data_IF_295473981837
#
_entry.id   IF_295473981837
#
_cell.length_a   1.000
_cell.length_b   1.000
_cell.length_c   1.000
_cell.angle_alpha   90.00
_cell.angle_beta   90.00
_cell.angle_gamma   90.00
#
_symmetry.space_group_name_H-M   'P 1'
#
loop_
_entity.id
_entity.type
_entity.pdbx_description
1 polymer ?
#
# COMPACT_ATOMS: atom_id res chain seq x y z
N UNK A 1 -6.09 -8.76 -11.84
CA UNK A 1 -7.51 -8.89 -12.16
C UNK A 1 -7.24 -10.62 -12.70
N UNK A 2 -7.55 -11.43 -12.16
CA UNK A 2 -7.23 -12.82 -12.51
C UNK A 2 -6.90 -13.24 -13.76
N UNK A 3 -6.96 -12.44 -14.71
CA UNK A 3 -6.21 -12.83 -16.16
C UNK A 3 -4.84 -12.10 -16.01
N UNK A 4 -4.07 -10.98 -14.63
CA UNK A 4 -2.85 -10.82 -14.93
C UNK A 4 -2.34 -11.17 -13.72
N UNK A 5 -1.51 -11.57 -14.07
CA UNK A 5 -0.36 -12.57 -12.84
C UNK A 5 1.02 -11.88 -13.12
N UNK A 6 1.60 -12.07 -12.14
CA UNK A 6 3.11 -11.47 -11.95
C UNK A 6 3.65 -11.89 -10.50
N UNK A 7 4.97 -11.51 -10.92
CA UNK A 7 5.71 -12.39 -9.10
C UNK A 7 6.88 -11.02 -9.49
N UNK A 8 6.64 -10.46 -8.34
CA UNK A 8 8.31 -9.60 -8.18
C UNK A 8 8.83 -10.06 -7.29
N UNK A 9 10.24 -10.37 -8.02
CA UNK A 9 11.44 -11.09 -7.14
C UNK A 9 12.41 -9.98 -6.86
N UNK A 10 12.87 -10.36 -5.87
CA UNK A 10 14.03 -9.27 -4.97
C UNK A 10 15.42 -10.47 -4.73
N UNK A 11 16.15 -9.79 -4.54
CA UNK A 11 17.60 -9.72 -4.52
C UNK A 11 18.02 -10.03 -3.00
N UNK A 12 18.89 -10.78 -2.84
CA UNK A 12 19.57 -10.36 -1.02
C UNK A 12 19.96 -9.66 -0.71
N UNK A 13 20.01 -8.31 -1.42
CA UNK A 13 20.52 -6.96 -1.35
C UNK A 13 18.62 -5.65 -1.19
N UNK A 14 17.63 -6.78 -1.06
CA UNK A 14 16.42 -6.28 -0.52
C UNK A 14 16.14 -5.45 -2.08
N UNK A 15 16.80 -5.46 -3.12
CA UNK A 15 16.29 -4.91 -4.23
C UNK A 15 15.68 -5.66 -5.53
N UNK A 16 14.60 -5.00 -6.28
CA UNK A 16 14.13 -5.92 -6.88
C UNK A 16 15.04 -6.40 -8.12
N UNK A 17 14.86 -8.02 -8.57
CA UNK A 17 16.11 -8.04 -9.28
C UNK A 17 15.82 -7.72 -10.72
N UNK A 18 16.96 -7.13 -11.41
CA UNK A 18 17.83 -6.61 -12.53
C UNK A 18 17.56 -7.47 -13.37
N UNK A 19 17.98 -7.08 -15.07
CA UNK A 19 17.26 -7.82 -15.66
C UNK A 19 18.42 -9.03 -16.25
N UNK A 20 19.79 -8.85 -15.86
CA UNK A 20 20.93 -10.01 -15.49
C UNK A 20 20.42 -11.47 -14.94
N UNK A 21 19.94 -10.68 -13.50
CA UNK A 21 19.47 -12.15 -12.52
C UNK A 21 17.66 -12.22 -12.85
N UNK A 22 17.02 -11.65 -13.46
CA UNK A 22 15.94 -12.24 -14.08
C UNK A 22 15.74 -13.22 -15.54
N UNK A 23 16.93 -12.80 -16.52
CA UNK A 23 17.22 -13.75 -17.28
C UNK A 23 17.69 -14.99 -17.18
N UNK A 24 18.08 -15.19 -16.02
CA UNK A 24 18.77 -16.38 -15.49
C UNK A 24 17.81 -17.36 -14.99
N UNK A 25 16.67 -16.64 -13.96
CA UNK A 25 15.32 -17.20 -13.84
C UNK A 25 14.49 -17.57 -14.59
N UNK A 26 14.41 -16.95 -15.97
CA UNK A 26 13.51 -17.29 -16.76
C UNK A 26 14.15 -18.60 -17.38
N UNK A 27 15.45 -18.67 -17.81
CA UNK A 27 16.34 -19.63 -18.33
C UNK A 27 16.00 -21.18 -17.77
N UNK A 28 15.59 -21.20 -16.79
CA UNK A 28 15.46 -22.29 -16.17
C UNK A 28 13.87 -22.62 -15.79
N UNK A 29 13.04 -21.02 -16.12
CA UNK A 29 11.39 -21.53 -15.83
C UNK A 29 11.09 -22.52 -17.38
N UNK A 30 12.00 -22.07 -18.39
CA UNK A 30 11.57 -21.71 -19.86
C UNK A 30 11.89 -24.07 -20.06
N UNK A 31 13.11 -24.24 -19.01
CA UNK A 31 12.80 -25.97 -19.10
C UNK A 31 11.59 -26.73 -18.46
N UNK A 32 10.73 -26.15 -17.31
CA UNK A 32 9.56 -26.52 -16.99
C UNK A 32 8.69 -26.73 -17.86
N UNK A 33 7.65 -28.06 -17.56
CA UNK A 33 6.50 -27.85 -18.73
C UNK A 33 5.44 -27.09 -17.98
N UNK A 34 5.07 -26.15 -18.53
CA UNK A 34 4.05 -25.33 -18.40
C UNK A 34 2.81 -26.02 -17.56
N UNK A 35 2.42 -26.61 -17.61
CA UNK A 35 1.65 -27.52 -16.38
C UNK A 35 2.35 -28.66 -16.18
N UNK A 36 2.78 -28.50 -14.67
CA UNK A 36 2.78 -29.92 -14.17
C UNK A 36 1.84 -30.06 -12.86
N UNK A 37 1.33 -31.32 -13.18
CA UNK A 37 0.74 -31.70 -11.94
C UNK A 37 1.10 -31.57 -10.44
N UNK A 38 0.00 -30.40 -9.44
CA UNK A 38 0.71 -30.53 -7.72
C UNK A 38 0.44 -32.24 -7.19
N UNK A 39 2.08 -32.52 -7.34
CA UNK A 39 2.67 -33.69 -6.71
C UNK A 39 2.10 -33.88 -5.04
N UNK A 40 1.90 -32.69 -4.45
CA UNK A 40 1.26 -32.50 -3.21
C UNK A 40 0.38 -31.34 -2.75
N UNK A 41 -0.87 -31.68 -1.95
CA UNK A 41 -1.28 -30.49 -1.54
C UNK A 41 -0.64 -29.36 -0.63
N UNK A 42 -1.36 -27.88 -0.43
CA UNK A 42 -0.63 -26.96 0.74
C UNK A 42 -0.78 -27.49 2.10
N UNK A 43 -1.28 -28.48 2.53
CA UNK A 43 -1.45 -28.91 3.68
C UNK A 43 -0.28 -29.56 4.22
N UNK A 44 -0.01 -30.60 2.71
CA UNK A 44 0.84 -31.29 2.98
C UNK A 44 2.35 -30.63 3.10
N UNK A 45 2.51 -29.61 2.03
CA UNK A 45 3.78 -28.95 2.10
C UNK A 45 4.09 -28.34 3.21
N UNK A 46 2.71 -27.61 4.19
CA UNK A 46 2.48 -26.91 5.40
C UNK A 46 2.97 -28.04 6.61
N UNK A 47 2.47 -29.33 6.22
CA UNK A 47 2.64 -30.14 7.75
C UNK A 47 4.08 -30.80 6.99
N UNK A 48 4.72 -31.22 6.24
CA UNK A 48 5.95 -31.04 6.18
C UNK A 48 7.70 -30.15 6.32
N UNK A 49 6.31 -28.65 6.64
CA UNK A 49 7.77 -27.70 6.64
C UNK A 49 8.27 -26.98 5.47
N UNK A 50 7.58 -27.40 4.31
CA UNK A 50 7.72 -26.95 2.79
C UNK A 50 7.55 -25.60 2.91
N UNK A 51 6.65 -25.22 3.74
CA UNK A 51 5.80 -23.60 3.87
C UNK A 51 5.84 -23.34 4.91
N UNK A 52 6.05 -22.57 5.46
CA UNK A 52 5.86 -21.59 6.58
C UNK A 52 5.16 -20.16 6.67
N UNK A 53 4.72 -19.76 7.67
CA UNK A 53 3.99 -18.55 7.92
C UNK A 53 4.91 -17.49 8.49
N UNK A 54 5.23 -16.48 8.08
CA UNK A 54 5.92 -15.39 8.73
C UNK A 54 5.30 -15.36 10.05
N UNK A 55 6.88 -15.67 11.41
CA UNK A 55 6.28 -15.55 12.43
C UNK A 55 5.66 -14.01 12.53
N UNK A 56 4.86 -13.86 14.01
CA UNK A 56 4.69 -13.09 14.50
C UNK A 56 5.80 -11.63 14.89
N UNK A 57 6.98 -12.31 15.25
CA UNK A 57 8.20 -11.34 15.55
C UNK A 57 8.53 -10.62 14.18
N UNK A 58 8.37 -11.34 13.43
CA UNK A 58 8.93 -10.35 11.72
C UNK A 58 7.33 -9.45 11.78
N UNK A 59 6.46 -9.43 11.79
CA UNK A 59 5.29 -8.69 11.81
C UNK A 59 5.61 -7.56 12.76
N UNK A 60 6.14 -7.58 13.83
CA UNK A 60 6.16 -6.67 15.06
C UNK A 60 7.66 -5.49 14.27
N UNK A 61 9.17 -6.45 13.73
CA UNK A 61 9.54 -5.69 13.99
C UNK A 61 9.25 -4.82 12.25
N UNK A 62 8.88 -5.58 11.27
CA UNK A 62 7.94 -4.51 10.58
C UNK A 62 7.11 -2.96 11.03
N UNK A 63 6.62 -3.63 11.72
CA UNK A 63 5.39 -2.30 12.15
C UNK A 63 6.34 -1.36 13.15
N UNK A 64 7.29 -1.77 13.67
CA UNK A 64 8.40 -0.94 14.59
C UNK A 64 9.01 0.03 13.35
N UNK A 65 9.25 -0.54 12.31
CA UNK A 65 10.24 -0.26 11.36
C UNK A 65 9.47 0.92 10.45
N UNK A 66 8.18 0.86 10.32
CA UNK A 66 7.04 1.77 9.83
C UNK A 66 6.58 2.75 10.92
N UNK A 67 6.37 2.62 12.10
CA UNK A 67 6.43 3.46 13.38
C UNK A 67 7.25 4.22 13.53
N UNK A 68 8.64 3.98 13.57
CA UNK A 68 9.68 4.70 13.54
C UNK A 68 10.28 5.87 12.67
N UNK A 69 9.26 5.62 11.06
CA UNK A 69 9.31 6.90 10.05
C UNK A 69 8.64 8.10 10.41
N UNK A 70 7.84 8.16 11.62
CA UNK A 70 7.15 8.96 12.12
C UNK A 70 7.42 10.36 12.83
N UNK A 71 7.78 11.29 11.74
CA UNK A 71 8.51 12.60 12.04
C UNK A 71 7.95 13.41 13.77
N UNK A 72 6.43 13.57 13.49
CA UNK A 72 5.82 14.27 14.66
C UNK A 72 4.84 12.96 15.53
N UNK A 73 4.62 13.28 16.76
CA UNK A 73 3.46 12.97 17.31
C UNK A 73 2.33 13.93 17.28
N UNK A 74 1.17 13.57 16.05
CA UNK A 74 0.17 14.40 16.48
C UNK A 74 -0.99 13.87 17.01
N UNK A 75 -1.70 14.61 17.65
CA UNK A 75 -2.93 13.92 18.39
C UNK A 75 -3.71 13.27 16.71
N UNK A 76 -4.57 11.95 17.17
CA UNK A 76 -4.93 11.62 15.99
C UNK A 76 -6.37 10.75 16.21
N UNK A 77 -6.44 10.91 17.59
CA UNK A 77 -7.61 10.05 18.94
C UNK A 77 -8.45 10.81 17.91
N UNK A 78 -9.11 11.45 16.96
CA UNK A 78 -10.76 11.61 16.98
C UNK A 78 -10.79 11.60 14.93
N UNK A 79 -9.99 11.37 14.39
CA UNK A 79 -9.67 11.48 13.08
C UNK A 79 -10.21 9.73 12.68
N UNK A 80 -11.16 10.04 11.63
CA UNK A 80 -12.10 9.12 11.47
C UNK A 80 -12.19 8.75 9.95
N UNK A 81 -10.80 7.46 9.75
CA UNK A 81 -10.64 7.60 8.47
C UNK A 81 -11.48 5.91 7.70
N UNK A 82 -12.00 6.22 6.88
CA UNK A 82 -12.60 4.81 6.05
C UNK A 82 -11.21 4.69 4.95
N UNK A 83 -11.29 3.28 5.19
CA UNK A 83 -10.02 2.41 4.57
C UNK A 83 -10.17 1.50 3.28
N UNK A 84 -9.68 1.48 2.13
CA UNK A 84 -9.78 0.33 1.55
C UNK A 84 -8.45 -0.03 0.93
N UNK A 85 -8.37 -1.55 1.00
CA UNK A 85 -7.39 -2.10 0.73
C UNK A 85 -7.59 -2.75 -1.03
N UNK A 86 -8.58 -2.59 -1.30
CA UNK A 86 -8.81 -2.84 -2.98
C UNK A 86 -9.15 -4.18 -2.84
N UNK A 87 -9.12 -5.39 -1.93
CA UNK A 87 -9.10 -6.66 -1.92
C UNK A 87 -8.00 -6.97 -1.76
N UNK A 88 -6.76 -6.23 -1.20
CA UNK A 88 -4.98 -6.17 -1.36
C UNK A 88 -4.47 -6.68 -0.26
N UNK A 89 -3.35 -6.77 -0.12
CA UNK A 89 -2.58 -7.08 1.35
C UNK A 89 -2.07 -6.15 2.28
N UNK A 90 -2.54 -4.54 1.68
CA UNK A 90 -2.27 -3.57 2.69
C UNK A 90 -3.60 -3.80 4.14
N UNK A 91 -4.29 -4.40 3.78
CA UNK A 91 -5.82 -4.60 4.65
C UNK A 91 -5.28 -4.86 6.46
N UNK A 92 -4.41 -5.57 6.22
CA UNK A 92 -4.40 -5.70 8.11
C UNK A 92 -2.83 -4.73 8.58
N UNK A 93 -1.55 -4.65 7.09
CA UNK A 93 -1.14 -4.00 7.96
C UNK A 93 -1.00 -2.37 7.91
N UNK A 94 -1.99 -1.78 6.98
CA UNK A 94 -2.41 -0.57 7.19
C UNK A 94 -3.13 -0.13 8.57
N UNK A 95 -4.33 -1.33 8.41
CA UNK A 95 -4.74 -0.94 9.49
C UNK A 95 -4.57 -1.18 11.01
N UNK A 96 -3.58 -2.27 11.17
CA UNK A 96 -2.09 -2.10 12.27
C UNK A 96 -1.85 -0.91 12.67
N UNK A 97 -0.91 -0.28 11.46
CA UNK A 97 0.03 0.56 11.94
C UNK A 97 -1.17 1.94 12.38
N UNK A 98 -1.85 2.52 11.57
CA UNK A 98 -3.11 3.24 11.92
C UNK A 98 -3.84 3.30 13.30
N UNK A 99 -3.67 2.12 13.52
CA UNK A 99 -4.73 1.66 15.00
C UNK A 99 -3.65 1.85 16.13
N UNK A 100 -2.41 1.42 16.01
CA UNK A 100 -1.35 2.40 17.15
C UNK A 100 -0.93 3.16 17.12
N UNK A 101 -1.10 4.31 15.82
CA UNK A 101 -1.15 5.62 16.36
C UNK A 101 -2.48 6.47 17.06
N UNK A 102 -3.38 5.67 17.50
CA UNK A 102 -4.50 6.30 17.43
C UNK A 102 -5.89 6.70 16.44
N UNK A 103 -5.79 6.19 15.05
CA UNK A 103 -6.52 6.33 14.29
C UNK A 103 -7.68 5.28 14.22
N UNK A 104 -8.69 5.94 14.24
CA UNK A 104 -10.15 5.36 14.11
C UNK A 104 -9.91 4.75 12.60
N UNK A 105 -10.28 3.56 12.06
CA UNK A 105 -10.47 2.86 11.09
C UNK A 105 -11.29 2.44 10.56
N UNK A 106 -12.05 2.70 9.69
CA UNK A 106 -13.32 1.70 9.01
C UNK A 106 -12.55 1.57 7.45
N UNK A 107 -12.79 -0.08 7.52
CA UNK A 107 -12.89 -0.50 6.32
C UNK A 107 -13.82 -0.54 5.47
N UNK A 108 -13.97 -0.40 4.15
CA UNK A 108 -14.74 -1.27 2.98
C UNK A 108 -15.36 -2.06 2.83
N UNK A 109 -16.02 -2.85 3.39
CA UNK A 109 -16.74 -4.33 3.40
C UNK A 109 -16.29 -5.13 2.49
N UNK A 110 -16.61 -4.55 1.40
CA UNK A 110 -17.08 -5.15 0.11
C UNK A 110 -15.37 -5.21 -0.52
N UNK A 111 -14.42 -4.40 -0.45
CA UNK A 111 -13.23 -4.62 -0.61
C UNK A 111 -11.82 -5.30 0.76
N UNK A 112 -12.47 -5.23 1.59
CA UNK A 112 -11.45 -5.98 2.43
C UNK A 112 -10.99 -6.69 2.68
N UNK A 113 -11.57 -7.90 1.89
CA UNK A 113 -11.20 -9.38 1.67
C UNK A 113 -10.61 -9.68 0.67
N UNK A 114 -9.47 -10.37 0.07
CA UNK A 114 -8.80 -10.86 -0.66
C UNK A 114 -10.45 -11.36 -2.01
N UNK A 115 -10.00 -10.46 -3.14
CA UNK A 115 -11.16 -11.01 -4.61
C UNK A 115 -10.26 -10.97 -5.81
N UNK A 116 -9.85 -12.14 -6.11
CA UNK A 116 -9.19 -12.34 -7.78
C UNK A 116 -9.92 -11.64 -8.84
N UNK A 117 -11.33 -11.86 -8.87
CA UNK A 117 -12.27 -11.60 -9.79
C UNK A 117 -12.20 -10.12 -9.75
N UNK A 118 -11.92 -9.28 -8.29
CA UNK A 118 -12.20 -7.76 -8.65
C UNK A 118 -13.40 -7.05 -8.72
N UNK A 119 -14.68 -7.93 -8.30
CA UNK A 119 -15.79 -7.99 -8.50
C UNK A 119 -16.46 -6.25 -8.00
N UNK A 120 -15.88 -5.59 -7.54
CA UNK A 120 -16.49 -4.14 -7.06
C UNK A 120 -15.77 -3.16 -7.42
N UNK A 121 -14.34 -3.62 -8.69
CA UNK A 121 -13.35 -2.90 -9.29
C UNK A 121 -12.58 -3.18 -10.17
N UNK A 122 -13.28 -3.66 -10.84
CA UNK A 122 -12.52 -4.32 -12.47
C UNK A 122 -10.70 -3.80 -12.76
N UNK A 123 -10.54 -2.39 -12.47
CA UNK A 123 -9.03 -1.79 -12.43
C UNK A 123 -9.04 -1.68 -10.94
N UNK A 124 -8.56 -2.28 -9.92
CA UNK A 124 -8.13 -1.89 -8.83
C UNK A 124 -6.78 -1.10 -8.76
N UNK A 125 -7.07 0.29 -9.60
CA UNK A 125 -5.59 1.65 -9.42
C UNK A 125 -6.56 2.60 -8.23
N UNK A 126 -5.46 3.01 -7.47
CA UNK A 126 -6.30 3.78 -6.58
C UNK A 126 -6.45 4.92 -7.28
N UNK A 127 -5.74 5.28 -7.74
CA UNK A 127 -5.50 6.65 -8.59
C UNK A 127 -7.29 6.85 -9.55
N UNK A 128 -7.72 5.99 -9.82
CA UNK A 128 -9.16 6.33 -10.95
C UNK A 128 -10.22 6.33 -9.57
N UNK A 129 -11.19 7.41 -10.25
CA UNK A 129 -12.56 7.06 -9.39
C UNK A 129 -13.43 6.11 -9.21
N UNK A 130 -13.36 5.40 -9.97
CA UNK A 130 -13.53 4.04 -10.07
C UNK A 130 -13.50 2.82 -8.75
N UNK A 131 -11.81 3.12 -8.62
CA UNK A 131 -11.48 2.11 -7.33
C UNK A 131 -12.13 2.68 -6.14
N UNK A 132 -12.27 3.86 -5.86
CA UNK A 132 -12.79 4.94 -4.29
C UNK A 132 -14.40 4.42 -4.60
N UNK A 133 -15.13 4.09 -6.03
CA UNK A 133 -16.37 4.25 -5.65
C UNK A 133 -17.48 3.48 -4.86
N UNK A 134 -17.19 2.63 -3.78
CA UNK A 134 -17.69 1.95 -2.93
C UNK A 134 -17.37 2.68 -1.28
N UNK A 135 -15.85 3.44 -1.02
CA UNK A 135 -15.76 4.53 -0.58
C UNK A 135 -16.75 5.53 -0.24
N UNK A 136 -17.00 6.37 -1.70
CA UNK A 136 -17.95 7.18 -1.69
C UNK A 136 -18.93 6.97 -1.00
N UNK A 137 -19.77 5.32 -1.84
CA UNK A 137 -20.88 5.08 -0.91
C UNK A 137 -21.04 5.33 0.18
N UNK A 138 -20.47 4.79 1.10
CA UNK A 138 -20.20 4.71 2.76
C UNK A 138 -19.70 5.71 3.36
N UNK A 139 -19.18 6.90 2.51
CA UNK A 139 -18.46 7.70 3.09
C UNK A 139 -19.67 9.17 3.18
N UNK A 140 -21.04 8.68 2.22
CA UNK A 140 -21.69 9.86 2.06
C UNK A 140 -22.75 9.27 3.61
N UNK A 141 -22.40 8.44 4.11
CA UNK A 141 -23.32 7.93 5.64
C UNK A 141 -22.43 8.18 6.61
N UNK A 142 -21.61 8.19 6.59
CA UNK A 142 -20.33 7.89 7.87
C UNK A 142 -19.46 9.13 7.79
N UNK A 143 -19.24 9.93 7.24
CA UNK A 143 -19.14 11.00 6.87
C UNK A 143 -17.54 10.95 7.53
N UNK A 144 -16.75 10.27 6.51
CA UNK A 144 -15.22 10.40 6.96
C UNK A 144 -14.43 11.56 7.29
N UNK A 145 -13.70 11.93 8.37
CA UNK A 145 -12.43 12.94 7.59
C UNK A 145 -11.66 13.09 6.95
N UNK A 146 -10.94 11.35 6.21
CA UNK A 146 -10.47 10.77 5.28
C UNK A 146 -10.65 9.57 4.82
N UNK A 147 -10.72 9.75 3.20
CA UNK A 147 -10.90 8.12 2.72
C UNK A 147 -9.42 7.65 2.51
N UNK A 148 -8.74 6.92 2.76
CA UNK A 148 -7.82 6.11 2.13
C UNK A 148 -7.74 4.79 1.34
N UNK A 149 -7.04 4.87 0.21
CA UNK A 149 -7.20 3.97 -0.53
C UNK A 149 -5.68 3.04 -1.09
N UNK A 150 -5.45 1.90 -0.79
CA UNK A 150 -4.22 1.10 -1.12
C UNK A 150 -4.37 0.50 -2.80
N UNK A 151 -3.64 0.41 -3.21
CA UNK A 151 -3.66 -1.02 -4.33
C UNK A 151 -3.22 -2.44 -3.98
N UNK A 152 -3.67 -3.42 -4.85
CA UNK A 152 -3.57 -4.63 -3.83
C UNK A 152 -2.15 -5.27 -3.50
N UNK A 153 -1.34 -4.90 -4.09
CA UNK A 153 0.29 -5.00 -4.01
C UNK A 153 0.34 -3.77 -2.82
N UNK A 154 -0.02 -2.46 -2.64
CA UNK A 154 0.23 -1.47 -1.37
C UNK A 154 1.27 -0.90 -1.38
N UNK A 155 1.60 -0.96 -3.00
CA UNK A 155 3.06 0.12 -3.26
C UNK A 155 2.38 1.53 -3.63
N UNK A 156 0.93 1.93 -4.07
CA UNK A 156 0.40 3.11 -4.42
C UNK A 156 -0.21 3.82 -3.49
N UNK A 157 -0.87 4.65 -2.89
CA UNK A 157 -1.85 5.14 -2.15
C UNK A 157 -2.78 6.51 -3.17
N UNK A 158 -3.79 6.37 -2.44
CA UNK A 158 -5.03 8.11 -2.64
C UNK A 158 -5.77 7.84 -1.42
N UNK A 159 -5.57 9.45 -1.45
CA UNK A 159 -6.38 10.31 -0.34
C UNK A 159 -7.58 10.92 -1.33
N UNK A 160 -8.68 10.91 -0.69
CA UNK A 160 -9.92 11.82 -0.83
C UNK A 160 -9.89 12.53 0.42
N UNK A 161 -10.31 14.14 0.32
CA UNK A 161 -10.79 14.60 1.32
C UNK A 161 -11.86 15.47 1.29
N UNK A 162 -12.71 15.56 2.53
CA UNK A 162 -14.08 16.28 2.41
C UNK A 162 -14.41 17.53 1.46
N UNK A 163 -14.83 17.73 0.89
CA UNK A 163 -15.50 19.13 0.02
C UNK A 163 -16.89 19.01 0.33
N UNK A 164 -17.24 20.60 -0.07
CA UNK A 164 -19.06 20.91 -0.19
C UNK A 164 -19.32 20.03 -1.34
N UNK A 165 -20.37 19.88 -1.42
CA UNK A 165 -21.09 18.53 -1.93
C UNK A 165 -20.23 16.84 -1.99
N UNK A 166 -19.16 16.82 -1.52
CA UNK A 166 -18.92 15.67 -1.37
C UNK A 166 -17.44 14.91 -0.49
N UNK A 167 -16.66 14.48 -2.05
CA UNK A 167 -15.00 13.98 -1.32
C UNK A 167 -14.57 14.67 -2.44
N UNK A 168 -13.10 15.11 -2.68
CA UNK A 168 -12.18 15.11 -3.54
C UNK A 168 -11.04 14.35 -3.31
N UNK A 169 -10.72 13.18 -4.70
CA UNK A 169 -9.55 12.64 -4.58
C UNK A 169 -8.03 13.37 -5.05
N UNK A 170 -7.30 13.59 -4.37
CA UNK A 170 -6.12 14.80 -4.65
C UNK A 170 -5.47 13.71 -5.26
N UNK A 171 -4.89 13.95 -6.66
CA UNK A 171 -4.08 13.79 -7.46
C UNK A 171 -2.43 13.16 -6.44
N UNK A 172 -1.54 12.44 -7.14
CA UNK A 172 -0.29 11.67 -6.61
C UNK A 172 0.36 13.08 -6.70
N UNK A 173 0.38 14.14 -7.52
CA UNK A 173 1.35 14.87 -7.45
C UNK A 173 0.97 15.86 -6.25
N UNK A 174 -0.37 16.17 -5.80
CA UNK A 174 -0.77 16.92 -4.78
C UNK A 174 -0.48 16.17 -3.52
N UNK A 175 -0.66 15.14 -3.76
CA UNK A 175 -0.57 14.20 -2.69
C UNK A 175 1.33 14.32 -2.07
N UNK A 176 1.87 14.40 -3.19
CA UNK A 176 3.32 14.34 -2.64
C UNK A 176 3.82 15.91 -2.38
N UNK A 177 3.43 16.80 -3.15
CA UNK A 177 3.80 17.91 -2.61
C UNK A 177 3.36 18.69 -1.27
N UNK A 178 2.24 17.96 -0.75
CA UNK A 178 1.61 17.66 0.59
C UNK A 178 2.69 17.30 1.62
N UNK A 179 2.83 15.82 1.34
CA UNK A 179 3.92 15.42 1.94
C UNK A 179 5.59 16.14 1.96
N UNK A 180 5.94 16.36 0.90
CA UNK A 180 7.50 17.47 1.24
C UNK A 180 6.96 18.25 1.73
N UNK A 181 6.04 19.24 1.75
CA UNK A 181 5.93 20.54 2.96
C UNK A 181 6.29 20.33 4.42
N UNK A 182 4.92 19.15 4.49
CA UNK A 182 5.10 18.33 5.74
C UNK A 182 6.24 17.58 6.30
N UNK A 183 7.23 16.76 5.44
CA UNK A 183 8.42 16.33 5.78
C UNK A 183 9.50 17.56 5.96
N UNK A 184 9.94 17.98 5.00
CA UNK A 184 10.76 19.22 5.15
C UNK A 184 10.12 20.30 6.52
N UNK A 185 8.99 20.65 6.84
CA UNK A 185 8.53 22.04 7.60
C UNK A 185 8.74 21.02 9.04
N UNK A 186 8.47 20.00 9.13
CA UNK A 186 8.21 19.39 10.39
C UNK A 186 9.97 18.98 10.72
N UNK A 187 10.85 18.40 9.57
CA UNK A 187 12.19 18.41 10.27
C UNK A 187 12.69 19.44 10.71
N UNK A 188 12.63 21.05 10.19
CA UNK A 188 12.88 22.01 10.00
C UNK A 188 12.48 23.12 11.75
N UNK A 189 10.88 22.37 11.92
CA UNK A 189 10.70 22.76 13.77
C UNK A 189 11.35 21.86 14.33
N UNK A 190 11.77 20.97 13.73
CA UNK A 190 12.65 20.09 14.82
C UNK A 190 14.06 20.18 15.14
N UNK A 191 14.64 21.07 14.11
CA UNK A 191 15.81 21.17 14.18
C UNK A 191 16.93 19.81 13.38
N UNK A 192 16.08 19.28 12.88
CA UNK A 192 16.72 17.80 12.11
C UNK A 192 16.79 17.47 10.84
N UNK A 193 16.35 18.94 10.07
CA UNK A 193 17.05 19.27 8.64
C UNK A 193 18.04 19.21 7.99
N UNK A 194 18.84 18.72 7.57
CA UNK A 194 20.11 18.48 6.90
C UNK A 194 20.38 19.96 6.83
N UNK A 195 21.67 20.39 6.39
CA UNK A 195 22.34 21.52 5.92
C UNK A 195 22.27 21.78 4.33
N UNK A 196 22.04 20.52 3.67
CA UNK A 196 21.92 20.93 2.57
C UNK A 196 20.52 19.62 2.23
N UNK A 197 19.41 20.22 2.17
CA UNK A 197 17.95 18.94 1.85
C UNK A 197 18.05 18.64 0.61
N UNK A 198 18.18 17.63 0.49
CA UNK A 198 18.00 16.66 -1.23
C UNK A 198 16.63 16.09 -1.24
N UNK A 199 15.66 16.86 -2.34
CA UNK A 199 14.63 15.74 -2.83
C UNK A 199 14.70 15.83 -4.24
N UNK A 200 14.26 14.03 -4.59
CA UNK A 200 14.35 13.62 -5.81
C UNK A 200 13.22 13.50 -6.17
N UNK A 201 12.98 13.69 -7.53
CA UNK A 201 11.73 13.39 -8.37
C UNK A 201 11.31 12.82 -9.73
N UNK A 202 10.87 12.25 -10.20
CA UNK A 202 11.07 11.67 -11.46
C UNK A 202 10.26 13.03 -12.72
N UNK A 203 10.69 12.68 -14.11
CA UNK A 203 10.29 13.59 -15.17
C UNK A 203 8.91 13.37 -15.13
N UNK A 204 8.37 12.34 -14.54
CA UNK A 204 6.77 12.36 -14.66
C UNK A 204 6.14 13.04 -13.47
N UNK A 205 6.93 13.23 -12.66
CA UNK A 205 6.28 14.30 -11.47
C UNK A 205 5.95 15.74 -11.69
N UNK A 206 5.31 16.52 -11.16
CA UNK A 206 5.24 17.77 -11.00
C UNK A 206 6.50 19.15 -10.73
N UNK A 207 6.61 19.62 -11.77
CA UNK A 207 7.35 20.59 -11.19
C UNK A 207 7.20 21.26 -9.90
N UNK A 208 5.60 21.67 -9.62
CA UNK A 208 5.63 22.56 -7.90
C UNK A 208 6.19 22.20 -7.47
N UNK A 209 7.04 21.21 -6.88
CA UNK A 209 8.20 20.86 -5.78
C UNK A 209 9.10 21.28 -6.27
N UNK A 210 10.01 22.51 -7.07
CA UNK A 210 11.36 22.99 -7.78
C UNK A 210 10.62 24.30 -6.70
#
# INVERSE_FOLDING_TARGET
>A
AGIYNGIKCYGPDGCQMTDEPAARVFAEIEKIPYFLPAEKSFEDFLAEGGVEFIAPELWERYYETVLGERLATVPSDNLNLLYTPLCGTGNKPVRTVLGRIGVNVAVVPAQEKPDGDFKTCEYPNPETDAALNESYKIARETHPDLILGTDPDCDRVAVAVPVEGGFRKLSGNELGCLLLDYILGTMQKAGTLPADPVAVRSIVSTPMAD
#
